data_IF_288303293376
#
_entry.id   IF_288303293376
#
_cell.length_a   1.000
_cell.length_b   1.000
_cell.length_c   1.000
_cell.angle_alpha   90.00
_cell.angle_beta   90.00
_cell.angle_gamma   90.00
#
_symmetry.space_group_name_H-M   'P 1'
#
loop_
_entity.id
_entity.type
_entity.pdbx_description
1 polymer ?
#
# COMPACT_ATOMS: atom_id res chain seq x y z
N UNK A 1 -8.17 66.72 -7.66
CA UNK A 1 -7.27 66.53 -8.85
C UNK A 1 -6.86 65.02 -8.64
N UNK A 2 -7.61 64.28 -9.62
CA UNK A 2 -7.14 62.73 -10.50
C UNK A 2 -6.39 61.77 -9.13
N UNK A 3 -7.64 60.65 -8.95
CA UNK A 3 -7.84 59.55 -9.83
C UNK A 3 -7.31 59.01 -10.22
N UNK A 4 -7.02 57.72 -9.95
CA UNK A 4 -6.33 56.70 -9.69
C UNK A 4 -7.42 54.96 -9.71
N UNK A 5 -8.13 54.82 -10.58
CA UNK A 5 -9.14 53.44 -10.28
C UNK A 5 -8.53 52.18 -10.28
N UNK A 6 -8.12 51.50 -9.08
CA UNK A 6 -7.32 49.99 -9.62
C UNK A 6 -7.94 49.11 -9.63
N UNK A 7 -8.29 48.42 -10.66
CA UNK A 7 -9.01 47.48 -11.39
C UNK A 7 -9.13 45.98 -10.61
N UNK A 8 -10.25 46.15 -10.05
CA UNK A 8 -10.57 44.31 -9.54
C UNK A 8 -11.04 43.47 -10.76
N UNK A 9 -9.81 42.91 -10.68
CA UNK A 9 -9.27 41.15 -11.78
C UNK A 9 -10.78 40.26 -11.02
N UNK A 10 -12.10 40.01 -11.63
CA UNK A 10 -13.12 38.89 -10.77
C UNK A 10 -12.82 37.92 -11.50
N UNK A 11 -11.42 36.95 -10.66
CA UNK A 11 -11.72 35.87 -11.61
C UNK A 11 -12.95 35.21 -10.94
N UNK A 12 -13.63 34.90 -11.87
CA UNK A 12 -14.84 33.53 -12.12
C UNK A 12 -14.09 32.11 -11.93
N UNK A 13 -14.27 31.55 -10.81
CA UNK A 13 -13.89 30.14 -10.68
C UNK A 13 -14.69 29.27 -11.58
N UNK A 14 -14.42 28.80 -13.25
CA UNK A 14 -15.00 27.47 -13.23
C UNK A 14 -14.84 26.61 -12.66
N UNK A 15 -15.53 26.50 -11.43
CA UNK A 15 -15.39 24.91 -10.62
C UNK A 15 -15.99 24.03 -11.74
N UNK A 16 -15.98 23.46 -12.43
CA UNK A 16 -15.97 21.93 -13.54
C UNK A 16 -15.70 21.03 -12.14
N UNK A 17 -16.41 19.88 -11.97
CA UNK A 17 -15.91 18.96 -10.57
C UNK A 17 -14.97 18.33 -11.76
N UNK A 18 -13.57 17.96 -11.32
CA UNK A 18 -12.41 17.24 -11.31
C UNK A 18 -12.66 16.02 -11.09
N UNK A 19 -13.58 15.08 -11.03
CA UNK A 19 -13.47 13.36 -10.51
C UNK A 19 -12.18 13.02 -10.70
N UNK A 20 -11.42 13.15 -9.89
CA UNK A 20 -9.98 12.31 -9.69
C UNK A 20 -10.59 11.20 -9.12
N UNK A 21 -10.56 10.16 -10.30
CA UNK A 21 -10.12 8.47 -9.88
C UNK A 21 -8.75 8.55 -10.32
N UNK A 22 -8.73 7.85 -8.80
CA UNK A 22 -6.79 7.69 -9.09
C UNK A 22 -6.81 6.10 -9.84
N UNK A 23 -6.95 6.22 -10.99
CA UNK A 23 -6.95 5.34 -12.16
C UNK A 23 -5.70 5.25 -12.41
N UNK A 24 -5.18 3.82 -12.43
CA UNK A 24 -3.72 3.19 -12.55
C UNK A 24 -3.49 3.79 -13.87
N UNK A 25 -3.36 4.82 -14.43
CA UNK A 25 -3.33 5.39 -16.34
C UNK A 25 -1.11 5.13 -15.88
N UNK A 26 -1.07 3.50 -16.32
CA UNK A 26 0.25 3.39 -17.19
C UNK A 26 -0.12 4.52 -18.61
N UNK A 27 0.64 5.58 -18.76
CA UNK A 27 1.03 6.03 -19.93
C UNK A 27 1.28 5.54 -20.85
N UNK A 28 0.53 4.34 -21.56
CA UNK A 28 1.13 4.08 -22.53
C UNK A 28 1.24 4.34 -23.86
N UNK A 29 2.77 5.43 -24.31
CA UNK A 29 2.76 5.48 -25.20
C UNK A 29 2.55 4.43 -26.64
N UNK A 30 1.51 4.80 -27.32
CA UNK A 30 0.87 4.60 -28.72
C UNK A 30 2.71 4.38 -29.44
N UNK A 31 2.95 3.30 -29.57
CA UNK A 31 3.89 2.88 -31.16
C UNK A 31 3.19 2.03 -31.90
N UNK A 32 2.96 1.92 -33.29
CA UNK A 32 2.46 1.49 -34.22
C UNK A 32 2.71 -0.09 -34.50
N UNK A 33 1.86 -0.64 -34.42
CA UNK A 33 1.51 -2.13 -34.37
C UNK A 33 2.12 -2.90 -35.79
N UNK A 34 3.36 -3.83 -35.44
CA UNK A 34 3.37 -5.04 -35.99
C UNK A 34 2.92 -6.04 -36.12
N UNK A 35 2.32 -6.69 -37.09
CA UNK A 35 1.15 -7.99 -36.49
C UNK A 35 1.98 -9.35 -36.57
N UNK A 36 2.27 -9.63 -35.15
CA UNK A 36 2.89 -10.88 -34.45
C UNK A 36 2.39 -12.22 -34.91
N UNK A 37 3.10 -13.10 -35.64
CA UNK A 37 2.76 -14.52 -35.92
C UNK A 37 2.61 -15.52 -34.73
N UNK A 38 1.79 -15.82 -34.22
CA UNK A 38 1.06 -17.02 -33.17
C UNK A 38 2.08 -18.16 -33.07
N UNK A 39 2.87 -18.09 -31.59
CA UNK A 39 3.62 -19.41 -31.10
C UNK A 39 3.10 -20.32 -31.42
N UNK A 40 3.54 -21.39 -31.60
CA UNK A 40 3.63 -22.83 -31.86
C UNK A 40 2.91 -23.27 -30.36
N UNK A 41 2.19 -23.84 -30.32
CA UNK A 41 1.09 -24.34 -28.73
C UNK A 41 2.74 -25.90 -28.70
N UNK A 42 3.59 -25.66 -27.43
CA UNK A 42 4.32 -26.71 -26.72
C UNK A 42 3.03 -27.54 -26.09
N UNK A 43 3.33 -28.65 -25.83
CA UNK A 43 2.66 -29.11 -24.75
C UNK A 43 2.50 -29.11 -23.40
N UNK A 44 1.78 -29.32 -22.56
CA UNK A 44 1.92 -28.64 -20.95
C UNK A 44 3.21 -29.53 -20.31
N UNK A 45 4.07 -29.74 -20.49
CA UNK A 45 5.19 -29.40 -19.26
C UNK A 45 4.94 -28.75 -17.88
N UNK A 46 5.39 -29.71 -16.89
CA UNK A 46 5.11 -29.19 -15.75
C UNK A 46 5.88 -27.81 -15.61
N UNK A 47 5.14 -26.71 -14.99
CA UNK A 47 5.41 -25.50 -15.13
C UNK A 47 6.46 -25.32 -13.48
N UNK A 48 7.49 -25.54 -13.56
CA UNK A 48 8.27 -25.24 -12.08
C UNK A 48 8.19 -23.38 -12.18
N UNK A 49 7.55 -23.26 -11.56
CA UNK A 49 7.75 -21.70 -11.33
C UNK A 49 8.73 -21.06 -10.86
N UNK A 50 9.81 -20.72 -11.77
CA UNK A 50 11.11 -20.05 -11.42
C UNK A 50 10.48 -18.78 -11.20
N UNK A 51 10.63 -18.43 -9.90
CA UNK A 51 10.42 -17.22 -8.97
C UNK A 51 11.89 -16.31 -9.22
N UNK A 52 11.55 -15.19 -9.78
CA UNK A 52 13.25 -14.62 -10.19
C UNK A 52 13.19 -14.01 -8.77
N UNK A 53 14.25 -14.30 -8.44
CA UNK A 53 14.89 -13.49 -6.98
C UNK A 53 14.81 -12.39 -7.43
N UNK A 54 14.96 -11.41 -6.25
CA UNK A 54 14.92 -10.21 -5.50
C UNK A 54 16.23 -9.69 -6.03
N UNK A 55 15.95 -8.28 -6.88
CA UNK A 55 17.03 -7.61 -7.17
C UNK A 55 17.09 -6.35 -5.96
N UNK A 56 18.30 -6.30 -5.00
CA UNK A 56 18.48 -4.98 -4.68
C UNK A 56 19.32 -4.11 -5.52
N UNK A 57 18.82 -2.57 -5.65
CA UNK A 57 19.89 -1.74 -6.03
C UNK A 57 20.83 -1.34 -5.04
N UNK A 58 21.85 -0.88 -4.75
CA UNK A 58 22.71 -0.01 -4.21
C UNK A 58 22.40 0.29 -3.10
N UNK A 59 21.79 1.58 -4.01
CA UNK A 59 20.48 3.16 -3.67
C UNK A 59 19.67 2.40 -2.23
N UNK A 60 18.72 1.23 -2.97
CA UNK A 60 17.91 0.87 -2.01
C UNK A 60 18.76 0.53 -1.05
N UNK A 61 19.28 -0.10 -0.53
CA UNK A 61 20.55 -0.78 0.33
C UNK A 61 20.59 0.23 1.09
N UNK A 62 21.38 1.44 0.58
CA UNK A 62 22.09 2.53 1.64
C UNK A 62 20.84 3.02 1.88
N UNK A 63 19.31 3.30 1.72
CA UNK A 63 18.48 3.62 2.06
C UNK A 63 18.17 2.42 3.35
N UNK A 64 17.75 1.51 2.74
CA UNK A 64 17.22 0.91 4.11
C UNK A 64 18.06 0.63 5.05
N UNK A 65 19.40 0.42 4.93
CA UNK A 65 20.52 0.73 6.27
C UNK A 65 20.48 1.49 6.92
N UNK A 66 20.07 2.54 6.09
CA UNK A 66 20.49 3.95 6.87
C UNK A 66 18.98 4.56 7.78
N UNK A 67 18.10 3.93 7.20
CA UNK A 67 16.78 4.18 8.23
C UNK A 67 16.79 3.00 9.40
N UNK A 68 17.17 1.97 9.16
CA UNK A 68 17.19 0.62 10.23
C UNK A 68 18.04 0.90 11.44
N UNK A 69 19.05 1.86 10.82
CA UNK A 69 20.19 2.37 11.86
C UNK A 69 19.71 3.67 12.74
N UNK A 70 18.87 4.04 12.12
CA UNK A 70 18.10 5.49 12.54
C UNK A 70 17.26 5.30 13.67
N UNK A 71 16.36 3.98 12.66
CA UNK A 71 15.01 3.62 13.75
C UNK A 71 15.78 2.94 14.81
N UNK A 72 16.71 2.21 14.86
CA UNK A 72 17.27 1.41 16.14
C UNK A 72 17.88 2.62 17.41
N UNK A 73 18.48 3.77 16.93
CA UNK A 73 18.85 4.99 17.00
C UNK A 73 17.78 5.26 18.13
N UNK A 74 17.10 5.77 17.45
CA UNK A 74 15.53 5.95 18.35
C UNK A 74 14.59 5.03 19.25
N UNK A 75 15.20 4.35 18.96
CA UNK A 75 14.68 2.78 20.29
C UNK A 75 13.12 2.63 19.46
N UNK A 76 12.90 2.60 18.18
CA UNK A 76 11.45 2.13 17.69
C UNK A 76 11.44 0.69 18.02
N UNK A 77 12.36 -0.58 18.29
CA UNK A 77 12.32 -1.79 18.66
C UNK A 77 11.63 -2.03 19.38
N UNK A 78 11.61 -0.98 20.67
CA UNK A 78 10.42 -0.49 21.77
C UNK A 78 8.84 -0.24 21.85
N UNK A 79 8.94 0.21 20.30
CA UNK A 79 7.61 0.87 20.69
C UNK A 79 6.11 0.07 20.30
N UNK A 80 5.02 -0.37 20.50
CA UNK A 80 4.35 -1.05 19.88
C UNK A 80 4.14 -0.72 18.41
N UNK A 81 3.75 -1.74 17.27
CA UNK A 81 3.94 -2.10 15.88
C UNK A 81 3.72 -0.51 15.57
N UNK A 82 2.22 -0.13 15.50
CA UNK A 82 1.71 1.28 14.89
C UNK A 82 2.25 2.13 15.35
N UNK A 83 2.95 2.83 16.42
CA UNK A 83 3.55 3.76 16.71
C UNK A 83 4.84 3.67 16.33
N UNK A 84 5.47 2.47 15.90
CA UNK A 84 6.87 2.21 15.56
C UNK A 84 6.06 2.70 13.59
N UNK A 85 5.52 2.66 13.06
CA UNK A 85 4.97 2.60 11.67
C UNK A 85 4.71 4.34 11.33
N UNK A 86 4.31 4.80 12.62
CA UNK A 86 4.15 6.13 12.23
C UNK A 86 5.17 6.71 11.95
N UNK A 87 6.59 6.48 12.94
CA UNK A 87 7.39 7.20 12.80
C UNK A 87 8.64 6.75 11.85
N UNK A 88 8.51 5.26 11.56
CA UNK A 88 8.70 4.97 10.35
C UNK A 88 8.44 5.93 8.89
N UNK A 89 7.12 5.94 8.94
CA UNK A 89 6.61 6.51 7.62
C UNK A 89 6.52 8.05 7.84
N UNK A 90 6.88 8.81 8.79
CA UNK A 90 7.59 10.13 8.69
C UNK A 90 8.75 10.66 8.58
N UNK A 91 9.36 9.18 8.73
CA UNK A 91 11.21 9.68 7.95
C UNK A 91 10.80 9.11 6.53
N UNK A 92 9.72 9.02 5.63
CA UNK A 92 9.67 9.04 4.43
C UNK A 92 9.41 10.34 3.75
N UNK A 93 8.76 11.36 4.77
CA UNK A 93 8.51 12.57 4.87
C UNK A 93 9.42 12.92 3.15
N UNK A 94 8.60 13.38 1.84
CA UNK A 94 9.59 13.80 1.14
C UNK A 94 10.20 13.35 0.00
N UNK A 95 9.90 11.34 0.52
CA UNK A 95 10.11 10.67 -0.83
C UNK A 95 9.28 10.81 -1.65
N UNK A 96 9.94 10.57 -3.06
CA UNK A 96 9.28 11.21 -4.28
C UNK A 96 7.84 9.83 -4.04
N UNK A 97 6.68 10.20 -4.62
CA UNK A 97 5.53 9.38 -5.15
C UNK A 97 6.00 9.25 -7.16
N UNK A 98 6.08 7.87 -6.73
CA UNK A 98 5.99 6.84 -7.77
C UNK A 98 4.96 5.72 -8.26
N UNK A 99 4.14 6.05 -9.14
CA UNK A 99 3.09 5.06 -9.80
C UNK A 99 3.52 3.92 -10.18
N UNK A 100 3.39 2.47 -10.06
CA UNK A 100 3.01 0.95 -10.82
C UNK A 100 5.07 0.47 -10.83
N UNK A 101 4.86 1.05 -9.42
CA UNK A 101 6.82 0.50 -9.22
C UNK A 101 6.69 -1.24 -9.06
N UNK A 102 5.53 -2.15 -8.75
CA UNK A 102 5.69 -3.57 -8.62
C UNK A 102 5.24 -3.91 -10.29
N UNK A 103 4.89 -2.92 -11.15
CA UNK A 103 4.36 -3.53 -12.64
C UNK A 103 5.94 -3.66 -13.46
N UNK A 104 6.61 -4.89 -12.81
CA UNK A 104 7.80 -5.35 -13.96
C UNK A 104 7.77 -5.96 -15.24
N UNK A 105 8.70 -6.16 -15.76
CA UNK A 105 8.56 -7.11 -16.89
C UNK A 105 8.70 -8.50 -16.11
N UNK A 106 8.13 -9.76 -17.18
CA UNK A 106 8.95 -10.92 -16.59
C UNK A 106 8.08 -11.41 -16.00
N UNK A 107 7.96 -13.00 -15.34
CA UNK A 107 7.56 -13.68 -13.83
C UNK A 107 7.42 -12.52 -12.71
N UNK A 108 6.19 -12.64 -12.02
CA UNK A 108 6.16 -12.25 -10.73
C UNK A 108 7.10 -12.33 -10.01
N UNK A 109 7.42 -11.35 -9.08
CA UNK A 109 9.20 -11.16 -7.90
C UNK A 109 8.97 -9.95 -6.78
N UNK A 110 9.46 -10.41 -6.42
CA UNK A 110 9.47 -9.46 -4.74
C UNK A 110 10.26 -8.30 -5.73
N UNK A 111 9.78 -6.84 -5.27
CA UNK A 111 10.67 -6.00 -5.77
C UNK A 111 10.69 -5.05 -4.38
N UNK A 112 11.95 -5.02 -4.91
CA UNK A 112 12.36 -3.60 -3.27
C UNK A 112 12.59 -2.43 -3.98
N UNK A 113 11.97 -1.40 -3.49
CA UNK A 113 12.28 0.01 -3.76
C UNK A 113 11.96 0.56 -2.54
N UNK A 114 12.89 1.55 -2.42
CA UNK A 114 12.40 2.56 -1.46
C UNK A 114 12.64 4.16 -1.86
N UNK A 115 13.26 4.64 -3.31
CA UNK A 115 13.18 5.73 -4.14
C UNK A 115 12.26 6.24 -3.76
N UNK A 116 10.90 5.42 -4.63
CA UNK A 116 9.75 6.18 -4.95
C UNK A 116 8.94 4.74 -4.65
N UNK A 117 7.92 5.45 -4.01
CA UNK A 117 6.55 4.63 -3.39
C UNK A 117 5.40 5.37 -4.12
N UNK A 118 4.53 4.38 -4.14
CA UNK A 118 3.03 4.58 -3.68
C UNK A 118 2.15 4.62 -2.82
N UNK A 119 1.02 4.72 -2.62
CA UNK A 119 0.05 4.70 -1.84
C UNK A 119 0.31 3.04 -0.70
N UNK A 120 0.24 1.91 -1.61
CA UNK A 120 0.14 0.72 -0.88
C UNK A 120 1.74 -0.03 -0.29
N UNK A 121 2.62 0.84 -1.37
CA UNK A 121 3.86 0.09 -1.42
C UNK A 121 4.48 1.26 -0.22
N UNK A 122 4.09 2.38 0.17
CA UNK A 122 4.73 2.82 1.03
C UNK A 122 3.97 2.15 2.30
N UNK A 123 2.86 1.88 2.25
CA UNK A 123 2.17 1.27 3.72
C UNK A 123 2.87 -0.24 4.19
N UNK A 124 3.37 -0.85 2.92
CA UNK A 124 3.82 -2.46 2.96
C UNK A 124 5.65 -1.97 3.14
N UNK A 125 6.00 -1.50 3.10
CA UNK A 125 7.88 -0.80 3.25
C UNK A 125 7.45 -0.51 5.07
N UNK A 126 6.75 0.49 5.46
CA UNK A 126 6.57 0.95 6.35
C UNK A 126 6.59 -0.11 7.16
N UNK A 127 5.63 -0.65 7.08
CA UNK A 127 4.93 -1.84 7.79
C UNK A 127 6.50 -3.27 7.81
N UNK A 128 6.32 -3.61 6.54
CA UNK A 128 7.91 -4.26 7.00
C UNK A 128 9.35 -4.09 7.57
N UNK A 129 9.61 -2.70 7.30
CA UNK A 129 10.73 -1.87 8.31
C UNK A 129 10.20 -1.96 9.31
N UNK A 130 9.38 -1.48 10.38
CA UNK A 130 9.27 -1.69 11.42
C UNK A 130 9.05 -2.91 12.41
N UNK A 131 8.58 -3.87 11.62
CA UNK A 131 8.45 -5.37 11.79
C UNK A 131 10.03 -5.66 12.00
N UNK A 132 10.91 -5.44 10.60
CA UNK A 132 12.29 -6.11 10.54
C UNK A 132 13.05 -4.97 11.98
N UNK A 133 13.52 -3.90 12.62
CA UNK A 133 13.41 -3.32 13.49
C UNK A 133 13.12 -4.02 14.94
N UNK A 134 12.31 -4.31 14.59
CA UNK A 134 11.47 -4.83 16.31
C UNK A 134 12.19 -6.16 16.61
N UNK A 135 12.26 -7.44 15.34
CA UNK A 135 12.69 -8.70 14.84
C UNK A 135 13.72 -8.21 15.42
N UNK A 136 14.89 -7.24 14.93
CA UNK A 136 16.39 -7.60 15.14
C UNK A 136 16.83 -7.03 16.90
N UNK A 137 15.60 -5.89 16.76
CA UNK A 137 16.24 -5.08 18.31
C UNK A 137 15.65 -5.99 19.27
N UNK A 138 14.46 -6.82 19.01
CA UNK A 138 13.71 -7.90 20.61
C UNK A 138 15.00 -8.91 20.65
N UNK A 139 15.52 -9.47 19.64
CA UNK A 139 15.60 -10.86 19.59
C UNK A 139 17.32 -10.65 19.69
N UNK A 140 17.90 -9.74 19.48
CA UNK A 140 19.40 -9.88 19.08
C UNK A 140 20.18 -8.35 19.63
N UNK A 141 19.69 -7.68 20.11
CA UNK A 141 20.43 -6.68 20.79
C UNK A 141 21.61 -5.77 20.50
N UNK A 142 22.57 -6.32 21.04
CA UNK A 142 23.86 -6.23 20.54
C UNK A 142 24.25 -6.69 19.34
N UNK A 143 23.62 -7.38 19.27
CA UNK A 143 23.64 -8.98 18.05
C UNK A 143 22.97 -8.01 16.51
N UNK A 144 22.31 -7.05 16.65
CA UNK A 144 21.50 -6.32 15.60
C UNK A 144 22.61 -5.63 14.53
N UNK A 145 23.58 -4.99 15.36
CA UNK A 145 24.64 -4.22 14.72
C UNK A 145 25.31 -5.51 13.90
N UNK A 146 25.68 -6.65 14.06
CA UNK A 146 26.16 -7.61 13.03
C UNK A 146 25.49 -8.36 12.61
N UNK A 147 24.14 -8.11 12.68
CA UNK A 147 22.93 -9.07 11.67
C UNK A 147 23.13 -7.90 10.03
N UNK A 148 23.09 -6.70 10.55
CA UNK A 148 23.54 -5.43 9.83
C UNK A 148 25.00 -6.22 8.82
N UNK A 149 25.77 -6.10 9.62
CA UNK A 149 26.80 -6.64 8.54
C UNK A 149 26.86 -7.37 7.87
N UNK A 150 25.82 -8.31 8.04
CA UNK A 150 25.64 -9.43 7.16
C UNK A 150 24.55 -9.01 6.39
N UNK A 151 24.63 -8.55 5.03
CA UNK A 151 23.92 -7.74 3.92
C UNK A 151 23.01 -9.01 3.32
N UNK A 152 23.62 -10.45 3.31
CA UNK A 152 22.61 -11.59 2.33
C UNK A 152 21.81 -12.02 3.53
N UNK A 153 22.03 -11.91 4.76
CA UNK A 153 20.86 -12.12 5.47
C UNK A 153 19.92 -11.22 5.68
N UNK A 154 20.82 -10.41 5.95
CA UNK A 154 19.77 -8.79 5.88
C UNK A 154 19.00 -8.49 5.32
N UNK A 155 18.48 -8.81 4.06
CA UNK A 155 17.90 -8.81 2.73
C UNK A 155 16.92 -9.91 2.69
N UNK A 156 17.53 -10.98 3.04
CA UNK A 156 16.64 -12.77 3.08
C UNK A 156 15.50 -12.09 3.98
N UNK A 157 15.90 -11.79 5.41
CA UNK A 157 15.11 -11.43 6.38
C UNK A 157 14.04 -9.94 6.19
N UNK A 158 14.60 -9.30 5.53
CA UNK A 158 13.62 -8.45 4.81
C UNK A 158 12.57 -8.40 3.93
N UNK A 159 13.39 -8.98 3.12
CA UNK A 159 12.35 -9.66 2.04
C UNK A 159 11.47 -10.36 2.58
N UNK A 160 11.56 -11.75 3.32
CA UNK A 160 10.54 -12.41 3.62
C UNK A 160 9.44 -12.12 4.99
N UNK A 161 9.51 -10.72 5.27
CA UNK A 161 8.66 -9.63 5.72
C UNK A 161 7.67 -9.16 4.74
N UNK A 162 8.93 -8.66 4.05
CA UNK A 162 7.68 -7.51 2.58
C UNK A 162 7.17 -8.39 1.82
N UNK A 163 7.44 -9.78 1.61
CA UNK A 163 6.72 -11.39 0.47
C UNK A 163 5.26 -11.36 1.21
N UNK A 164 5.74 -11.71 2.96
CA UNK A 164 4.44 -11.96 3.63
C UNK A 164 3.82 -10.74 3.92
N UNK A 165 3.51 -9.34 3.54
CA UNK A 165 2.38 -8.81 4.16
C UNK A 165 1.71 -7.95 2.71
N UNK A 166 3.06 -8.41 1.26
CA UNK A 166 2.40 -8.25 -0.17
C UNK A 166 1.82 -9.42 -1.31
N UNK A 167 1.96 -10.67 -0.54
CA UNK A 167 1.42 -11.31 -1.39
C UNK A 167 0.27 -12.74 -0.52
N UNK A 168 -0.56 -13.63 -1.16
CA UNK A 168 -1.35 -14.24 -0.23
C UNK A 168 -0.69 -15.19 0.26
N UNK A 169 -0.83 -15.42 1.72
CA UNK A 169 -0.44 -16.26 2.29
C UNK A 169 1.45 -16.53 2.40
N UNK A 170 1.90 -15.03 1.62
CA UNK A 170 3.14 -15.05 2.47
C UNK A 170 4.03 -15.44 1.14
N UNK A 171 3.65 -15.91 0.08
CA UNK A 171 3.52 -16.70 -1.20
C UNK A 171 3.69 -16.04 -2.72
N UNK A 172 4.86 -15.95 -3.12
CA UNK A 172 4.53 -15.65 -5.07
C UNK A 172 4.22 -16.70 -5.12
N UNK A 173 2.92 -16.85 -6.20
CA UNK A 173 2.67 -17.86 -7.15
C UNK A 173 2.03 -17.10 -8.66
N UNK A 174 3.04 -16.16 -9.11
CA UNK A 174 2.85 -15.26 -9.84
C UNK A 174 2.08 -14.04 -9.76
N UNK A 175 1.38 -13.92 -10.90
CA UNK A 175 0.86 -12.30 -10.53
C UNK A 175 -0.77 -12.27 -10.19
N UNK A 176 -1.45 -13.20 -9.77
CA UNK A 176 -2.45 -13.31 -8.96
C UNK A 176 -2.35 -13.50 -7.22
N UNK A 177 -1.26 -14.24 -7.16
CA UNK A 177 -0.67 -14.02 -5.80
C UNK A 177 -0.37 -13.08 -5.09
N UNK A 178 0.02 -11.69 -5.81
CA UNK A 178 -0.06 -10.22 -5.10
C UNK A 178 -1.45 -9.71 -4.65
N UNK A 179 -1.42 -9.34 -3.55
CA UNK A 179 -2.64 -9.15 -2.93
C UNK A 179 -3.23 -7.41 -3.58
N UNK A 180 -3.76 -7.37 -4.78
CA UNK A 180 -4.28 -6.30 -5.91
C UNK A 180 -5.26 -5.52 -5.01
N UNK A 181 -6.05 -5.64 -4.30
CA UNK A 181 -7.33 -5.35 -3.66
C UNK A 181 -7.20 -5.05 -2.29
N UNK A 182 -7.16 -4.18 -1.43
CA UNK A 182 -6.35 -3.77 -0.82
C UNK A 182 -7.37 -3.80 0.92
N UNK A 183 -8.85 -4.46 0.24
CA UNK A 183 -9.82 -6.03 1.05
C UNK A 183 -8.66 -6.63 1.22
N UNK A 184 -8.24 -7.47 0.21
CA UNK A 184 -7.72 -8.85 0.19
C UNK A 184 -6.83 -8.67 1.12
N UNK A 185 -5.91 -7.57 0.64
CA UNK A 185 -4.71 -7.16 2.03
C UNK A 185 -5.13 -7.22 3.36
N UNK A 186 -6.24 -6.60 3.44
CA UNK A 186 -6.41 -6.87 4.95
C UNK A 186 -6.72 -8.26 5.14
N UNK A 187 -7.79 -8.50 4.79
CA UNK A 187 -8.21 -10.13 4.79
C UNK A 187 -7.25 -11.29 5.25
N UNK A 188 -6.13 -10.99 3.94
CA UNK A 188 -5.33 -12.29 4.35
C UNK A 188 -4.18 -11.89 5.40
N UNK A 189 -4.05 -10.51 5.65
CA UNK A 189 -3.13 -10.35 6.42
C UNK A 189 -3.64 -10.41 7.98
N UNK A 190 -4.94 -9.97 7.96
CA UNK A 190 -5.57 -10.34 9.28
C UNK A 190 -5.70 -11.76 9.84
N UNK A 191 -6.07 -12.53 8.59
CA UNK A 191 -5.89 -14.39 8.75
C UNK A 191 -4.84 -14.39 9.56
N UNK A 192 -3.42 -13.92 9.12
CA UNK A 192 -2.62 -14.53 9.52
C UNK A 192 -1.64 -14.10 10.72
N UNK A 193 -2.92 -12.61 11.25
CA UNK A 193 -2.21 -12.56 12.57
C UNK A 193 -1.30 -11.03 12.28
N UNK A 194 -1.29 -10.26 11.22
CA UNK A 194 -0.14 -9.46 10.72
C UNK A 194 -0.88 -8.23 11.32
N UNK A 195 -2.19 -8.09 10.92
CA UNK A 195 -2.92 -6.71 11.18
C UNK A 195 -4.47 -7.25 11.51
N UNK A 196 -4.88 -6.75 12.38
CA UNK A 196 -6.50 -6.48 12.64
C UNK A 196 -7.21 -5.49 11.78
N UNK A 197 -8.39 -5.92 11.73
CA UNK A 197 -9.35 -4.97 10.78
C UNK A 197 -10.48 -5.03 11.94
N UNK A 198 -10.14 -3.53 12.05
CA UNK A 198 -11.14 -2.89 13.49
C UNK A 198 -12.57 -2.06 12.96
N UNK A 199 -12.92 -2.00 11.66
CA UNK A 199 -13.72 -1.49 11.39
C UNK A 199 -14.85 -1.38 11.36
N UNK A 200 -15.42 -3.20 11.69
CA UNK A 200 -16.87 -3.24 12.41
C UNK A 200 -16.23 -2.87 13.63
N UNK A 201 -15.32 -2.77 15.06
CA UNK A 201 -15.42 -2.83 15.99
C UNK A 201 -15.73 -1.10 16.33
N UNK A 202 -15.34 0.09 15.22
CA UNK A 202 -15.40 1.03 14.74
C UNK A 202 -17.00 1.67 14.80
N UNK A 203 -17.77 0.55 14.54
CA UNK A 203 -19.01 0.63 14.15
C UNK A 203 -19.28 1.29 12.62
N UNK A 204 -18.47 0.43 12.12
CA UNK A 204 -18.36 0.50 10.35
C UNK A 204 -19.45 0.01 9.51
N UNK A 205 -20.43 0.05 8.88
CA UNK A 205 -21.23 -0.11 7.52
C UNK A 205 -20.63 -1.46 6.75
N UNK A 206 -21.69 -2.37 6.93
CA UNK A 206 -21.35 -3.78 5.86
C UNK A 206 -21.87 -2.90 4.73
N UNK A 207 -20.49 -3.00 3.57
CA UNK A 207 -20.46 -2.90 2.42
C UNK A 207 -20.55 -4.60 1.22
N UNK A 208 -21.45 -4.24 0.74
CA UNK A 208 -21.53 -5.61 -0.19
C UNK A 208 -21.65 -5.47 -1.48
N UNK A 209 -20.57 -3.97 -2.32
CA UNK A 209 -20.67 -3.86 -3.64
C UNK A 209 -20.12 -4.94 -3.91
N UNK A 210 -19.97 -4.86 -5.33
CA UNK A 210 -19.55 -6.08 -6.26
C UNK A 210 -17.44 -5.37 -6.39
N UNK A 211 -16.95 -6.27 -6.10
CA UNK A 211 -15.38 -6.03 -6.54
C UNK A 211 -15.26 -7.11 -7.88
N UNK A 212 -14.79 -5.98 -8.98
CA UNK A 212 -14.76 -6.41 -10.11
C UNK A 212 -13.93 -5.93 -11.04
N UNK A 213 -13.02 -4.61 -10.55
CA UNK A 213 -12.57 -3.57 -11.40
C UNK A 213 -11.20 -4.06 -12.50
N UNK A 214 -10.18 -5.23 -11.83
CA UNK A 214 -9.11 -5.62 -12.60
C UNK A 214 -10.15 -6.17 -13.93
N UNK A 215 -10.89 -7.62 -13.60
CA UNK A 215 -10.75 -8.21 -14.56
C UNK A 215 -12.15 -7.39 -15.53
N UNK A 216 -12.67 -6.37 -15.02
CA UNK A 216 -13.45 -5.33 -16.02
C UNK A 216 -12.80 -4.66 -16.90
N UNK A 217 -11.08 -4.41 -16.61
CA UNK A 217 -10.36 -3.17 -17.05
C UNK A 217 -8.80 -3.96 -17.91
N UNK A 218 -9.44 -5.45 -17.79
CA UNK A 218 -7.89 -6.59 -18.41
C UNK A 218 -6.99 -5.52 -19.33
N UNK A 219 -7.40 -4.71 -19.99
CA UNK A 219 -6.63 -3.76 -21.20
C UNK A 219 -5.81 -3.20 -19.99
N UNK A 220 -6.07 -2.50 -18.84
CA UNK A 220 -5.12 -1.66 -18.13
C UNK A 220 -3.79 -2.56 -17.04
N UNK A 221 -4.28 -3.71 -17.44
CA UNK A 221 -3.46 -4.54 -16.73
C UNK A 221 -2.18 -5.60 -17.61
N UNK A 222 -0.90 -5.28 -17.56
CA UNK A 222 -0.42 -5.80 -19.00
C UNK A 222 -0.47 -7.41 -18.44
N UNK A 223 0.14 -7.69 -17.09
CA UNK A 223 0.08 -9.29 -16.71
C UNK A 223 -1.43 -10.28 -17.08
N UNK A 224 -2.80 -8.87 -17.18
CA UNK A 224 -4.19 -10.00 -17.77
C UNK A 224 -4.08 -9.89 -19.10
N UNK A 225 -2.80 -10.10 -20.09
CA UNK A 225 -3.02 -10.35 -21.72
C UNK A 225 -2.79 -11.72 -20.90
N UNK A 226 -2.68 -12.54 -19.71
CA UNK A 226 -2.74 -14.25 -19.78
C UNK A 226 -4.18 -14.31 -19.54
N UNK A 227 -4.93 -15.27 -20.00
CA UNK A 227 -6.22 -15.23 -19.67
C UNK A 227 -6.37 -16.17 -18.53
N UNK A 228 -5.31 -16.91 -18.44
CA UNK A 228 -5.24 -17.86 -17.04
C UNK A 228 -5.11 -16.78 -15.62
N UNK A 229 -4.62 -15.79 -15.39
CA UNK A 229 -4.64 -14.75 -14.79
C UNK A 229 -5.91 -14.03 -14.42
N UNK A 230 -6.88 -13.89 -15.40
CA UNK A 230 -8.28 -13.49 -15.20
C UNK A 230 -9.17 -14.16 -14.70
N UNK A 231 -9.22 -15.69 -14.72
CA UNK A 231 -9.76 -16.42 -14.55
C UNK A 231 -9.00 -16.57 -12.43
N UNK A 232 -8.22 -16.53 -11.99
CA UNK A 232 -8.05 -16.92 -10.92
C UNK A 232 -7.99 -15.24 -10.13
N UNK A 233 -8.12 -13.61 -11.03
CA UNK A 233 -8.47 -13.10 -10.09
C UNK A 233 -10.15 -12.52 -9.96
N UNK A 234 -10.82 -13.22 -11.22
CA UNK A 234 -12.08 -13.71 -11.14
C UNK A 234 -12.81 -14.49 -10.02
N UNK A 235 -12.15 -15.74 -9.34
CA UNK A 235 -12.15 -15.73 -7.89
C UNK A 235 -12.25 -15.11 -6.97
N UNK A 236 -11.34 -14.71 -6.78
CA UNK A 236 -10.81 -13.73 -5.94
C UNK A 236 -11.53 -12.87 -5.71
N UNK A 237 -12.09 -11.82 -6.91
CA UNK A 237 -13.27 -10.86 -6.70
C UNK A 237 -14.20 -11.50 -6.49
N UNK A 238 -14.68 -12.44 -6.65
CA UNK A 238 -16.16 -13.00 -6.63
C UNK A 238 -16.01 -13.46 -4.69
N UNK A 239 -14.92 -13.79 -4.26
CA UNK A 239 -14.42 -14.28 -2.88
C UNK A 239 -14.48 -12.67 -2.13
N UNK A 240 -14.09 -11.62 -2.31
CA UNK A 240 -14.28 -10.25 -1.75
C UNK A 240 -15.78 -10.12 -1.74
N UNK A 241 -16.16 -9.88 -3.33
CA UNK A 241 -18.02 -9.61 -3.28
C UNK A 241 -18.94 -10.20 -1.99
N UNK A 242 -18.36 -12.01 -1.86
CA UNK A 242 -19.38 -12.48 -1.08
C UNK A 242 -19.26 -12.53 0.09
N UNK A 243 -17.74 -12.10 0.50
CA UNK A 243 -17.27 -11.94 1.94
C UNK A 243 -17.99 -10.81 2.81
N UNK A 244 -17.97 -9.68 1.44
CA UNK A 244 -18.27 -8.35 2.45
C UNK A 244 -17.16 -7.72 2.87
N UNK A 245 -17.41 -6.08 3.29
CA UNK A 245 -16.38 -5.50 3.90
C UNK A 245 -17.26 -4.01 4.75
N UNK A 246 -16.73 -4.20 6.15
CA UNK A 246 -17.24 -3.03 6.99
C UNK A 246 -16.29 -2.06 6.55
N UNK A 247 -16.68 -1.11 6.55
CA UNK A 247 -16.10 0.11 6.22
C UNK A 247 -16.79 1.55 7.84
N UNK A 248 -16.17 2.28 7.77
CA UNK A 248 -16.18 3.62 8.54
C UNK A 248 -16.79 5.26 7.60
N UNK A 249 -18.04 5.52 7.10
CA UNK A 249 -18.76 6.05 6.38
C UNK A 249 -17.89 7.63 6.79
N UNK A 250 -17.85 8.43 5.84
CA UNK A 250 -17.07 9.80 6.20
C UNK A 250 -17.46 10.82 6.87
N UNK A 251 -18.86 10.32 6.89
CA UNK A 251 -19.78 11.43 7.78
C UNK A 251 -19.54 10.82 9.65
N UNK A 252 -19.21 9.27 9.63
CA UNK A 252 -18.53 9.66 10.88
C UNK A 252 -17.71 8.98 11.52
N UNK A 253 -16.31 9.40 10.61
CA UNK A 253 -14.86 9.01 10.75
C UNK A 253 -14.40 10.13 12.23
N UNK A 254 -15.00 11.50 12.35
CA UNK A 254 -14.92 12.42 13.12
C UNK A 254 -15.26 11.40 14.85
N UNK A 255 -16.53 10.92 15.00
CA UNK A 255 -17.01 10.31 15.72
C UNK A 255 -16.03 8.96 16.57
N UNK A 256 -15.39 8.69 15.65
CA UNK A 256 -14.73 7.54 16.19
C UNK A 256 -13.00 7.66 15.78
N UNK A 257 -12.60 9.06 16.07
CA UNK A 257 -11.63 9.48 15.83
C UNK A 257 -10.18 9.06 16.33
N UNK A 258 -11.10 8.94 18.33
CA UNK A 258 -10.25 9.17 19.11
C UNK A 258 -10.19 7.35 19.66
N UNK A 259 -10.70 6.77 18.80
CA UNK A 259 -10.52 5.10 18.87
C UNK A 259 -9.31 4.85 17.69
N UNK A 260 -8.57 4.95 16.33
CA UNK A 260 -7.73 5.36 15.59
C UNK A 260 -6.26 5.88 16.51
N UNK A 261 -5.30 4.76 16.49
CA UNK A 261 -4.47 4.90 16.83
C UNK A 261 -3.14 5.60 15.42
N UNK A 262 -2.38 6.30 16.09
CA UNK A 262 -0.83 6.41 15.40
C UNK A 262 -0.09 4.94 14.51
N UNK A 263 -0.22 4.86 13.41
CA UNK A 263 0.05 3.95 12.71
C UNK A 263 -1.08 2.61 12.44
N UNK A 264 -2.36 3.20 12.66
CA UNK A 264 -3.13 2.20 12.35
C UNK A 264 -3.00 2.47 10.30
N UNK A 265 -3.80 1.66 10.11
CA UNK A 265 -3.65 1.54 7.81
C UNK A 265 -5.00 2.27 8.28
N UNK A 266 -5.01 3.02 7.23
CA UNK A 266 -6.13 3.85 6.54
C UNK A 266 -6.41 3.22 4.91
N UNK A 267 -7.51 2.79 4.71
CA UNK A 267 -7.75 2.63 3.51
C UNK A 267 -9.29 3.29 3.09
N UNK A 268 -8.69 4.35 2.79
CA UNK A 268 -10.38 5.22 1.80
C UNK A 268 -10.93 4.63 0.47
N UNK A 269 -12.22 4.26 1.14
CA UNK A 269 -13.34 3.40 0.40
C UNK A 269 -13.55 3.98 -1.14
N UNK A 270 -13.52 3.39 -1.76
CA UNK A 270 -13.98 4.52 -3.43
C UNK A 270 -15.53 3.80 -3.24
N UNK A 271 -15.69 4.68 -4.49
CA UNK A 271 -17.61 4.93 -5.09
C UNK A 271 -17.09 4.40 -6.28
N UNK A 272 -16.01 4.38 -6.94
CA UNK A 272 -15.57 3.71 -7.97
C UNK A 272 -16.10 2.08 -8.46
N UNK A 273 -17.63 1.67 -9.50
CA UNK A 273 -17.74 0.59 -9.25
C UNK A 273 -16.83 -0.42 -9.71
N UNK A 274 -16.70 -1.52 -8.61
CA UNK A 274 -15.51 -2.63 -8.76
C UNK A 274 -14.82 -2.48 -8.05
N UNK A 275 -14.26 -1.49 -7.41
CA UNK A 275 -13.18 -0.99 -6.77
C UNK A 275 -13.08 -0.48 -5.34
N UNK A 276 -12.65 -1.57 -4.63
CA UNK A 276 -13.00 -1.34 -3.23
C UNK A 276 -12.20 -0.22 -2.50
N UNK A 277 -11.00 -0.29 -3.01
CA UNK A 277 -10.09 1.14 -2.18
C UNK A 277 -9.64 1.79 -2.91
N UNK A 278 -9.65 3.36 -3.51
CA UNK A 278 -9.20 4.59 -4.16
C UNK A 278 -7.34 5.13 -3.56
N UNK A 279 -7.46 4.84 -2.19
CA UNK A 279 -6.09 5.12 -1.40
C UNK A 279 -5.90 4.83 -0.34
N UNK A 280 -4.36 4.22 0.35
CA UNK A 280 -4.03 3.64 1.42
C UNK A 280 -2.66 4.94 2.24
N UNK A 281 -3.10 4.43 3.06
CA UNK A 281 -1.65 5.43 4.51
C UNK A 281 -2.35 5.37 5.54
N UNK A 282 -1.49 6.02 6.75
CA UNK A 282 -1.23 5.66 8.09
C UNK A 282 -2.24 7.03 8.65
N UNK A 283 -2.64 6.74 9.90
CA UNK A 283 -2.90 7.54 10.81
C UNK A 283 -2.27 7.85 11.52
N UNK A 284 -2.31 9.37 11.68
CA UNK A 284 -1.53 10.05 12.27
C UNK A 284 -1.87 11.12 13.12
N UNK A 285 -1.40 11.29 14.05
CA UNK A 285 -2.34 12.30 15.32
C UNK A 285 -1.30 13.26 15.62
N UNK A 286 -1.54 14.77 15.01
CA UNK A 286 -0.77 15.90 14.82
C UNK A 286 -1.49 17.21 15.60
N UNK A 287 -1.25 17.91 16.87
CA UNK A 287 -1.87 18.41 17.42
C UNK A 287 -3.26 19.04 17.80
N UNK A 288 -3.58 17.07 18.66
CA UNK A 288 -4.58 16.82 18.49
C UNK A 288 -5.06 16.42 17.67
N UNK A 289 -5.03 16.66 16.21
CA UNK A 289 -6.01 16.14 15.01
C UNK A 289 -5.55 14.88 14.31
N UNK A 290 -6.51 13.92 14.09
CA UNK A 290 -6.16 13.12 13.15
C UNK A 290 -5.97 13.38 12.15
N UNK A 291 -4.50 12.88 11.23
CA UNK A 291 -4.44 13.23 9.87
C UNK A 291 -4.02 11.80 8.91
N UNK A 292 -3.74 11.94 8.02
CA UNK A 292 -3.03 10.69 7.07
C UNK A 292 -2.04 11.18 7.21
N UNK A 293 -0.75 10.04 6.83
CA UNK A 293 0.66 10.37 6.28
C UNK A 293 0.46 8.91 5.62
N UNK A 294 1.00 9.76 4.02
CA UNK A 294 0.78 8.52 2.60
C UNK A 294 1.39 9.28 1.52
N UNK A 295 1.78 8.53 0.50
CA UNK A 295 2.20 9.21 -0.77
C UNK A 295 1.10 9.21 -1.57
N UNK A 296 0.61 10.15 -1.74
CA UNK A 296 -0.21 10.42 -2.64
C UNK A 296 0.04 10.68 -4.18
N UNK A 297 -0.82 11.10 -4.95
CA UNK A 297 -0.20 11.29 -6.50
C UNK A 297 -0.26 12.97 -6.73
N UNK A 298 -0.84 13.70 -6.14
CA UNK A 298 -1.15 15.03 -5.69
C UNK A 298 0.01 15.68 -4.85
N UNK A 299 1.35 16.37 -5.32
CA UNK A 299 2.18 16.46 -4.39
C UNK A 299 3.17 15.69 -4.44
N UNK A 300 3.22 14.59 -5.18
CA UNK A 300 3.99 13.63 -5.83
C UNK A 300 5.33 13.01 -4.74
N UNK A 301 4.98 13.52 -3.82
CA UNK A 301 6.07 12.83 -2.48
C UNK A 301 4.99 12.65 -1.23
N UNK A 302 5.53 11.32 -0.09
CA UNK A 302 5.13 11.33 0.79
C UNK A 302 4.94 12.41 1.66
N UNK A 303 3.85 12.29 2.06
CA UNK A 303 3.60 13.50 2.89
C UNK A 303 2.23 13.70 4.10
N UNK A 304 1.78 14.15 5.14
CA UNK A 304 1.12 14.62 6.32
C UNK A 304 -0.25 14.96 5.29
N UNK A 305 -0.88 14.72 5.44
CA UNK A 305 -2.66 15.38 4.77
C UNK A 305 -2.58 16.85 5.47
N UNK A 306 -2.87 18.06 4.86
CA UNK A 306 -2.76 19.14 5.65
C UNK A 306 -4.09 19.56 6.09
N UNK A 307 -5.13 18.58 5.65
CA UNK A 307 -6.55 18.37 5.99
C UNK A 307 -6.70 17.44 7.40
N UNK A 308 -7.66 17.63 8.04
CA UNK A 308 -8.06 16.05 9.03
C UNK A 308 -8.00 14.59 8.34
N UNK A 309 -8.06 14.11 8.76
CA UNK A 309 -8.72 12.84 7.83
C UNK A 309 -9.97 12.33 7.57
N UNK A 310 -10.97 13.19 8.78
CA UNK A 310 -12.19 13.33 7.98
C UNK A 310 -12.70 14.32 6.86
N UNK A 311 -11.86 15.31 6.96
CA UNK A 311 -12.06 16.50 6.31
C UNK A 311 -11.50 16.22 4.81
N UNK A 312 -10.32 15.09 4.75
CA UNK A 312 -9.47 14.89 3.85
C UNK A 312 -10.52 14.01 2.89
N UNK A 313 -11.19 13.14 3.86
CA UNK A 313 -12.01 11.78 3.13
C UNK A 313 -13.65 12.78 2.31
N UNK A 314 -14.41 13.37 3.40
CA UNK A 314 -15.14 13.97 2.44
C UNK A 314 -14.52 15.09 1.24
N UNK A 315 -13.55 15.72 1.07
CA UNK A 315 -13.66 16.70 0.13
C UNK A 315 -12.77 16.32 -1.08
N UNK A 316 -12.07 14.57 -1.16
CA UNK A 316 -11.62 13.92 -2.29
C UNK A 316 -13.14 13.32 -3.12
N UNK A 317 -13.44 13.73 -4.23
CA UNK A 317 -14.57 13.36 -4.64
C UNK A 317 -14.04 11.87 -5.26
N UNK A 318 -15.19 10.85 -5.01
CA UNK A 318 -14.61 9.21 -5.04
C UNK A 318 -13.82 8.46 -3.71
N UNK A 319 -14.52 9.55 -2.73
CA UNK A 319 -13.84 8.33 -1.67
C UNK A 319 -15.15 8.40 -0.27
N UNK A 320 -15.70 7.40 0.27
CA UNK A 320 -16.74 7.82 0.61
C UNK A 320 -16.79 7.11 2.91
N UNK A 321 -15.62 6.78 2.91
CA UNK A 321 -15.07 6.06 3.78
C UNK A 321 -14.09 5.92 4.54
N UNK A 322 -13.58 5.09 4.96
CA UNK A 322 -12.38 3.90 5.36
C UNK A 322 -12.46 2.77 6.09
N UNK A 323 -11.54 1.68 5.67
CA UNK A 323 -11.34 0.63 6.63
C UNK A 323 -10.66 0.70 7.31
N UNK A 324 -10.09 0.81 8.51
CA UNK A 324 -9.31 0.68 9.94
C UNK A 324 -8.46 -0.65 9.69
N UNK A 325 -6.96 -1.16 9.46
CA UNK A 325 -6.44 -2.01 9.53
C UNK A 325 -5.34 -1.33 10.68
N UNK A 326 -5.38 -2.11 12.13
CA UNK A 326 -4.45 -2.25 13.33
C UNK A 326 -3.20 -2.94 13.10
N UNK A 327 -2.33 -2.72 12.62
CA UNK A 327 -0.98 -3.59 12.63
C UNK A 327 -0.86 -4.09 14.18
N UNK A 328 -0.11 -5.43 14.16
CA UNK A 328 -0.15 -6.70 14.69
C UNK A 328 1.60 -6.97 14.79
N UNK A 329 2.05 -6.78 16.23
CA UNK A 329 3.24 -7.68 16.11
C UNK A 329 2.93 -8.91 17.88
N UNK A 330 2.37 -10.00 16.63
CA UNK A 330 2.09 -11.41 17.44
C UNK A 330 3.92 -12.14 17.65
N UNK A 331 4.44 -12.33 18.37
CA UNK A 331 6.16 -12.20 18.46
C UNK A 331 5.92 -13.66 17.80
N UNK A 332 5.09 -14.43 18.09
CA UNK A 332 4.84 -16.29 17.58
C UNK A 332 4.85 -16.05 16.11
N UNK A 333 3.85 -14.86 15.40
CA UNK A 333 4.14 -14.67 13.74
C UNK A 333 4.70 -14.21 13.10
N UNK A 334 5.89 -13.54 14.05
CA UNK A 334 6.83 -12.83 12.63
C UNK A 334 8.65 -13.67 13.54
N UNK A 335 8.29 -14.19 14.40
CA UNK A 335 9.38 -15.59 15.26
C UNK A 335 8.63 -16.86 14.48
N UNK A 336 8.30 -17.40 13.23
CA UNK A 336 7.63 -18.19 12.68
C UNK A 336 7.95 -18.47 11.23
N UNK A 337 7.74 -17.03 10.64
CA UNK A 337 8.38 -17.06 9.52
C UNK A 337 9.77 -17.48 9.64
N UNK A 338 10.48 -17.85 8.72
CA UNK A 338 11.62 -18.49 8.33
C UNK A 338 13.09 -17.11 8.08
N UNK A 339 13.21 -16.51 9.87
CA UNK A 339 13.76 -15.57 9.92
C UNK A 339 15.34 -15.91 9.89
#
# INVERSE_FOLDING_TARGET
MRGTIGAMIKYRALLGPVVFVAIFFVAVRWSPFEPHRPPVVAAPGEQTTVTAAPTWADEDWAIFESKIRWALEQRLDTLPLGSAMAEMGRSFVGAAYVPGTLEVEGPERLVINFRGLDCVTFVENTWALSSFVRVIGGALGLDAVRTLADRALTEQRYESLLRSVRYRDGHIDGYPSRLHYFTDWVGDNAKRGLVRDISRELGGTLDTEPIDFMTAHVDAYRQLADPSFVVLLKQTEQRLTDGGRYFVPQDRIEEVAERIQDGDIIAATSTVRGLDVAHTGLALWVDGTLHMLHAPLVGEEVQISALSLADRIRRIGGQDGIIVARPRTDPETIGGMEL
#
